data_IF_620860188587
#
_entry.id   IF_620860188587
#
_cell.length_a   1.000
_cell.length_b   1.000
_cell.length_c   1.000
_cell.angle_alpha   90.00
_cell.angle_beta   90.00
_cell.angle_gamma   90.00
#
_symmetry.space_group_name_H-M   'P 1'
#
loop_
_entity.id
_entity.type
_entity.pdbx_description
1 polymer ?
#
# COMPACT_ATOMS: atom_id res chain seq x y z
N UNK A 1 2.06 -0.58 12.05
CA UNK A 1 2.81 -1.07 11.08
C UNK A 1 2.72 -2.62 9.75
N UNK A 2 1.94 -3.18 10.66
CA UNK A 2 1.10 -4.42 9.66
C UNK A 2 0.12 -4.14 9.14
N UNK A 3 -0.40 -3.03 9.34
CA UNK A 3 -1.94 -2.87 8.90
C UNK A 3 -1.41 -1.68 7.84
N UNK A 4 -0.04 -1.08 7.56
CA UNK A 4 0.31 -0.17 6.55
C UNK A 4 0.48 -0.92 5.65
N UNK A 5 1.44 -1.95 5.83
CA UNK A 5 2.35 -3.03 5.03
C UNK A 5 0.78 -3.50 4.17
N UNK A 6 -0.03 -4.31 4.53
CA UNK A 6 -1.59 -4.66 4.09
C UNK A 6 -1.59 -4.01 3.04
N UNK A 7 -2.07 -2.68 4.08
CA UNK A 7 -2.62 -1.46 2.69
C UNK A 7 -1.81 -1.29 1.59
N UNK A 8 -0.44 -1.00 1.72
CA UNK A 8 0.49 -1.01 0.65
C UNK A 8 0.81 -2.41 -0.22
N UNK A 9 0.52 -3.43 0.18
CA UNK A 9 0.60 -4.37 -0.65
C UNK A 9 -0.64 -4.68 -1.67
N UNK A 10 -1.94 -4.65 -0.68
CA UNK A 10 -3.24 -4.34 -1.25
C UNK A 10 -3.80 -3.27 -2.57
N UNK A 11 -3.15 -1.87 -2.60
CA UNK A 11 -3.23 -0.80 -3.41
C UNK A 11 -2.07 -1.37 -4.52
N UNK A 12 -0.74 -2.14 -4.46
CA UNK A 12 -0.14 -2.34 -5.53
C UNK A 12 -1.04 -3.40 -6.07
N UNK A 13 -1.53 -4.54 -5.33
CA UNK A 13 -2.14 -5.54 -5.86
C UNK A 13 -3.67 -4.41 -7.01
N UNK A 14 -4.34 -3.98 -6.31
CA UNK A 14 -5.05 -2.55 -7.42
C UNK A 14 -4.79 -2.57 -8.16
N UNK A 15 -3.63 -1.87 -8.56
CA UNK A 15 -3.02 -1.33 -9.48
C UNK A 15 -2.44 -2.38 -10.81
N UNK A 16 -2.83 -3.26 -10.75
CA UNK A 16 -2.21 -4.02 -11.78
C UNK A 16 -2.88 -3.95 -13.10
N UNK A 17 -2.34 -4.13 -13.81
CA UNK A 17 -2.82 -4.10 -15.35
C UNK A 17 -3.85 -5.76 -15.62
N UNK A 18 -4.77 -6.09 -15.30
CA UNK A 18 -5.49 -7.42 -15.24
C UNK A 18 -5.53 -7.76 -16.61
N UNK A 19 -5.74 -6.78 -17.65
CA UNK A 19 -6.02 -6.92 -19.02
C UNK A 19 -5.03 -7.51 -19.74
N UNK A 20 -3.70 -6.70 -19.72
CA UNK A 20 -2.33 -6.65 -20.29
C UNK A 20 -2.16 -8.04 -19.29
N UNK A 21 -2.24 -8.32 -18.59
CA UNK A 21 -1.83 -9.79 -17.66
C UNK A 21 -2.83 -10.73 -18.32
N UNK A 22 -3.43 -11.33 -18.45
CA UNK A 22 -4.54 -11.95 -19.33
C UNK A 22 -4.03 -12.12 -20.52
N UNK A 23 -4.03 -11.28 -21.20
CA UNK A 23 -3.46 -11.04 -22.78
C UNK A 23 -2.01 -12.07 -22.75
N UNK A 24 -1.16 -11.29 -21.65
CA UNK A 24 0.45 -12.14 -22.07
C UNK A 24 0.67 -13.87 -21.50
N UNK A 25 0.10 -14.11 -20.54
CA UNK A 25 -0.60 -14.98 -19.96
C UNK A 25 -0.87 -16.33 -21.18
N UNK A 26 -2.35 -15.63 -21.99
CA UNK A 26 -2.54 -16.48 -23.18
C UNK A 26 -1.56 -16.87 -24.48
N UNK A 27 -0.55 -15.56 -24.18
CA UNK A 27 -0.02 -16.13 -24.80
C UNK A 27 1.45 -16.21 -25.19
N UNK A 28 1.52 -16.88 -24.03
CA UNK A 28 2.62 -17.77 -23.07
C UNK A 28 4.14 -16.96 -23.06
N UNK A 29 3.40 -15.77 -23.03
CA UNK A 29 4.69 -14.69 -22.44
C UNK A 29 5.21 -14.28 -21.30
N UNK A 30 5.63 -14.99 -20.82
CA UNK A 30 5.84 -15.45 -19.27
C UNK A 30 6.67 -14.13 -18.76
N UNK A 31 7.37 -13.43 -19.55
CA UNK A 31 8.45 -12.96 -19.52
C UNK A 31 7.30 -10.94 -19.30
N UNK A 32 6.59 -10.95 -19.97
CA UNK A 32 6.06 -9.93 -20.19
C UNK A 32 4.65 -9.73 -19.15
N UNK A 33 4.35 -10.88 -18.55
CA UNK A 33 3.57 -11.49 -17.45
C UNK A 33 3.83 -10.93 -16.39
N UNK A 34 5.27 -11.15 -15.96
CA UNK A 34 5.66 -10.86 -15.10
C UNK A 34 6.02 -9.73 -14.91
N UNK A 35 6.32 -8.73 -16.09
CA UNK A 35 6.82 -7.25 -15.64
C UNK A 35 5.93 -6.47 -15.42
N UNK A 36 4.05 -7.24 -16.17
CA UNK A 36 3.28 -6.67 -15.25
C UNK A 36 2.97 -6.52 -13.98
N UNK A 37 3.05 -7.74 -13.56
CA UNK A 37 3.07 -7.55 -12.10
C UNK A 37 4.49 -6.75 -11.15
N UNK A 38 5.39 -7.07 -11.74
CA UNK A 38 6.92 -6.02 -11.38
C UNK A 38 6.53 -4.79 -11.15
N UNK A 39 6.01 -4.27 -12.06
CA UNK A 39 5.90 -2.91 -12.47
C UNK A 39 4.91 -2.33 -11.44
N UNK A 40 3.57 -2.80 -11.04
CA UNK A 40 2.17 -2.92 -9.68
C UNK A 40 3.33 -2.58 -8.39
N UNK A 41 3.88 -3.74 -8.52
CA UNK A 41 4.75 -4.25 -7.47
C UNK A 41 5.87 -2.83 -6.65
N UNK A 42 6.59 -2.52 -7.75
CA UNK A 42 7.47 -1.48 -7.85
C UNK A 42 6.88 -0.32 -7.53
N UNK A 43 6.08 0.18 -8.13
CA UNK A 43 5.13 1.53 -7.81
C UNK A 43 5.12 1.71 -6.58
N UNK A 44 5.81 2.71 -5.94
CA UNK A 44 5.34 3.97 -4.99
C UNK A 44 4.18 4.64 -4.26
N UNK A 45 3.15 3.51 -3.66
CA UNK A 45 1.93 3.36 -3.03
C UNK A 45 1.39 4.84 -2.20
N UNK A 46 2.78 5.37 -1.43
CA UNK A 46 2.86 5.78 -0.54
C UNK A 46 2.05 7.57 -0.74
N UNK A 47 1.91 7.77 -2.57
CA UNK A 47 0.84 9.41 -2.49
C UNK A 47 -0.55 8.52 -2.62
N UNK A 48 -1.09 7.81 -3.11
CA UNK A 48 -2.21 7.14 -2.97
C UNK A 48 -2.43 6.68 -1.51
N UNK A 49 -1.87 6.07 -0.76
CA UNK A 49 -2.41 6.01 0.73
C UNK A 49 -2.56 7.49 1.32
N UNK A 50 -1.61 8.19 1.22
CA UNK A 50 -1.77 9.66 1.84
C UNK A 50 -2.71 10.10 1.66
N UNK A 51 -3.68 10.41 0.17
CA UNK A 51 -4.62 10.73 -0.65
C UNK A 51 -6.10 9.99 0.45
N UNK A 52 -6.04 8.64 0.98
CA UNK A 52 -6.87 8.11 0.90
C UNK A 52 -7.37 8.53 2.36
N UNK A 53 -6.13 8.10 3.44
CA UNK A 53 -6.02 8.81 4.25
C UNK A 53 -6.59 10.44 5.12
N UNK A 54 -6.27 10.95 3.89
CA UNK A 54 -6.63 12.64 4.14
C UNK A 54 -7.96 12.42 3.85
N UNK A 55 -8.60 12.03 2.77
CA UNK A 55 -9.87 12.08 2.69
C UNK A 55 -10.90 10.91 3.72
N UNK A 56 -10.27 10.00 4.24
CA UNK A 56 -10.91 9.94 5.91
C UNK A 56 -10.41 10.36 7.02
N UNK A 57 -9.86 11.92 6.79
CA UNK A 57 -9.62 12.58 8.13
C UNK A 57 -9.31 11.63 9.07
N UNK A 58 -7.97 10.54 8.83
CA UNK A 58 -7.24 10.24 9.64
C UNK A 58 -5.61 10.90 9.95
N UNK A 59 -5.53 9.96 10.76
CA UNK A 59 -3.65 10.72 10.81
C UNK A 59 -2.97 9.99 9.37
N UNK A 60 -2.17 10.93 8.87
CA UNK A 60 -1.03 10.53 7.48
C UNK A 60 -0.25 9.62 7.76
N UNK A 61 0.55 9.52 9.14
CA UNK A 61 1.51 8.84 9.46
C UNK A 61 1.08 8.31 11.04
N UNK A 62 0.23 7.12 11.14
CA UNK A 62 -0.27 6.85 11.88
C UNK A 62 0.55 6.41 13.49
N UNK A 63 2.50 5.89 12.99
CA UNK A 63 3.12 5.67 13.87
C UNK A 63 3.66 6.92 14.42
N UNK A 64 3.75 7.85 13.79
CA UNK A 64 4.32 9.58 14.32
C UNK A 64 3.19 9.84 15.18
N UNK A 65 2.01 9.80 15.01
CA UNK A 65 0.96 10.70 15.80
C UNK A 65 0.60 9.38 16.92
N UNK A 66 1.09 8.20 16.86
CA UNK A 66 1.02 7.46 18.20
C UNK A 66 1.94 7.85 19.27
N UNK A 67 3.16 8.64 18.27
CA UNK A 67 4.60 8.39 18.94
C UNK A 67 4.40 9.91 19.90
N UNK A 68 3.81 10.63 19.12
CA UNK A 68 3.32 12.43 19.62
C UNK A 68 1.93 12.31 20.90
N UNK A 69 0.99 11.47 20.30
CA UNK A 69 -0.36 11.56 21.16
C UNK A 69 0.07 11.47 22.69
N UNK A 70 1.58 10.76 23.32
CA UNK A 70 1.27 11.18 24.62
C UNK A 70 0.92 9.90 25.27
N UNK A 71 0.61 8.76 24.58
CA UNK A 71 -0.46 7.94 24.80
C UNK A 71 0.05 6.77 25.41
N UNK A 72 1.48 6.71 25.36
CA UNK A 72 2.73 5.88 26.38
C UNK A 72 2.66 6.42 27.80
N UNK A 73 3.05 7.66 27.55
CA UNK A 73 3.25 8.44 28.92
C UNK A 73 2.20 8.03 29.77
N UNK A 74 0.96 8.32 29.13
CA UNK A 74 -0.14 8.27 29.59
C UNK A 74 -0.20 6.66 30.33
N UNK A 75 -0.54 5.81 30.12
CA UNK A 75 -0.17 4.45 30.33
C UNK A 75 0.76 4.05 31.27
N UNK A 76 1.70 4.56 31.64
CA UNK A 76 2.79 4.34 32.33
C UNK A 76 2.45 5.18 33.74
N UNK A 77 1.58 6.27 33.73
CA UNK A 77 0.85 7.16 35.26
C UNK A 77 -0.61 6.21 35.32
N UNK A 78 -0.54 5.47 34.99
CA UNK A 78 -1.86 4.24 35.58
C UNK A 78 -0.98 3.40 36.15
#
# INVERSE_FOLDING_TARGET
QSVENIQKTYAKALIVDRKSLRKFQQNEDIIMAEKVLTEAFETDIKPLLFKVREEMGVPLNPLEFFRESGYINKLKRE
#
